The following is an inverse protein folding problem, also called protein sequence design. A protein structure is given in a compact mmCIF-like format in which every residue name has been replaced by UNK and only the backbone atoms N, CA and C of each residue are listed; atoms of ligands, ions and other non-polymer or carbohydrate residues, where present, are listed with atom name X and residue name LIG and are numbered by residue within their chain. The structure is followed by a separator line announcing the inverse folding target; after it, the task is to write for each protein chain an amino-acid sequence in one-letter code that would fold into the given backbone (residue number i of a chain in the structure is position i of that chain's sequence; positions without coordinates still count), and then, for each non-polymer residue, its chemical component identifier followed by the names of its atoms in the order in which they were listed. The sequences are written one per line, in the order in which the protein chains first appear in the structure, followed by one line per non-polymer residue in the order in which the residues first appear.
data_IF_226639504881
#
_entry.id   IF_226639504881
#
_cell.length_a   1.000
_cell.length_b   1.000
_cell.length_c   1.000
_cell.angle_alpha   90.00
_cell.angle_beta   90.00
_cell.angle_gamma   90.00
#
_symmetry.space_group_name_H-M   'P 1'
#
loop_
_entity.id
_entity.type
_entity.pdbx_description
1 polymer ?
#
# COMPACT_ATOMS: atom_id res chain seq x y z
N UNK A 1 -31.39 35.97 2.74
CA UNK A 1 -31.31 35.80 4.69
C UNK A 1 -29.88 36.00 4.66
N UNK A 2 -28.90 36.65 5.34
CA UNK A 2 -27.71 36.48 5.42
C UNK A 2 -27.10 36.63 6.37
N UNK A 3 -26.46 35.91 7.34
CA UNK A 3 -26.21 35.73 8.91
C UNK A 3 -24.68 35.59 8.70
N UNK A 4 -24.05 36.68 8.63
CA UNK A 4 -22.43 36.78 9.01
C UNK A 4 -22.82 37.06 10.46
N UNK A 5 -21.89 35.84 11.03
CA UNK A 5 -21.19 36.24 12.65
C UNK A 5 -19.63 36.43 12.65
N UNK A 6 -18.99 38.06 12.64
CA UNK A 6 -17.62 38.58 13.00
C UNK A 6 -17.85 37.95 14.41
N UNK A 7 -16.56 37.63 14.50
CA UNK A 7 -16.32 37.63 15.70
C UNK A 7 -14.50 37.94 15.89
N UNK A 8 -13.66 38.98 16.41
CA UNK A 8 -12.73 39.54 16.18
C UNK A 8 -12.17 40.01 17.82
N UNK A 9 -10.95 39.33 18.37
CA UNK A 9 -10.13 39.79 19.26
C UNK A 9 -10.53 39.82 21.35
N UNK A 10 -10.18 39.40 21.77
CA UNK A 10 -8.58 39.35 22.70
C UNK A 10 -8.38 38.71 23.96
N UNK A 11 -7.32 38.19 24.41
CA UNK A 11 -6.76 38.26 25.16
C UNK A 11 -6.71 37.42 27.06
N UNK A 12 -5.36 36.24 26.76
CA UNK A 12 -4.98 35.88 27.52
C UNK A 12 -5.65 35.80 29.32
N UNK A 13 -5.44 34.65 29.94
CA UNK A 13 -5.36 34.47 31.35
C UNK A 13 -6.41 33.38 32.14
N UNK A 14 -5.03 32.74 32.75
CA UNK A 14 -5.39 31.41 33.96
C UNK A 14 -6.17 30.58 34.19
N UNK A 15 -5.82 29.72 34.83
CA UNK A 15 -6.31 28.69 35.33
C UNK A 15 -8.00 28.10 35.98
N UNK A 16 -8.21 26.82 36.14
CA UNK A 16 -8.66 26.31 37.24
C UNK A 16 -9.76 24.71 36.30
N UNK A 17 -9.35 23.85 35.73
CA UNK A 17 -9.90 22.34 36.61
C UNK A 17 -11.87 22.53 36.41
N UNK A 18 -12.11 21.93 35.16
CA UNK A 18 -12.75 20.37 35.66
C UNK A 18 -12.78 19.04 34.34
N UNK A 19 -12.19 18.06 34.68
CA UNK A 19 -12.68 16.71 34.41
C UNK A 19 -12.27 16.43 33.09
N UNK A 20 -11.39 15.87 32.63
CA UNK A 20 -11.47 14.54 32.06
C UNK A 20 -11.31 13.76 32.52
N UNK A 21 -12.45 12.68 31.91
CA UNK A 21 -12.42 11.02 32.56
C UNK A 21 -11.21 10.04 31.74
N UNK A 22 -10.31 9.82 32.41
CA UNK A 22 -9.51 8.19 32.04
C UNK A 22 -10.71 7.22 31.86
N UNK A 23 -10.02 6.02 31.05
CA UNK A 23 -10.67 4.78 31.60
C UNK A 23 -9.51 3.98 32.30
N UNK A 24 -9.65 3.09 32.77
CA UNK A 24 -8.38 2.58 34.06
C UNK A 24 -9.11 1.10 32.75
N UNK A 25 -7.57 0.41 32.76
CA UNK A 25 -7.16 -1.05 32.28
C UNK A 25 -6.85 -1.42 33.94
N UNK A 26 -7.23 -2.76 34.07
CA UNK A 26 -7.06 -3.69 35.29
C UNK A 26 -5.68 -4.45 34.28
N UNK A 27 -5.01 -4.65 35.08
CA UNK A 27 -3.92 -5.75 35.07
C UNK A 27 -4.23 -7.31 35.23
N UNK A 28 -3.57 -7.93 34.47
CA UNK A 28 -3.68 -9.51 34.81
C UNK A 28 -2.32 -10.14 35.17
N UNK A 29 -1.61 -10.56 36.00
CA UNK A 29 -0.79 -11.14 36.65
C UNK A 29 -0.29 -12.44 35.44
N UNK A 30 0.96 -12.26 34.87
CA UNK A 30 1.68 -13.99 34.28
C UNK A 30 2.66 -14.12 35.43
N UNK A 31 2.17 -15.14 35.90
CA UNK A 31 2.85 -15.73 36.81
C UNK A 31 4.11 -16.61 36.30
N UNK A 32 5.34 -16.32 36.94
CA UNK A 32 6.70 -17.10 36.24
C UNK A 32 6.82 -18.74 36.74
N UNK A 33 7.40 -19.41 36.09
CA UNK A 33 7.91 -21.05 36.37
C UNK A 33 9.24 -21.15 35.74
N UNK A 34 10.37 -20.87 36.54
CA UNK A 34 11.54 -20.94 36.43
C UNK A 34 12.19 -22.43 36.90
N UNK A 35 13.52 -23.03 35.77
CA UNK A 35 14.19 -23.80 36.15
C UNK A 35 14.79 -24.76 35.30
N UNK A 36 16.26 -23.99 34.11
CA UNK A 36 17.58 -24.58 34.82
C UNK A 36 17.61 -25.82 34.62
N UNK A 37 19.00 -26.77 34.54
CA UNK A 37 19.82 -25.96 33.39
C UNK A 37 20.23 -27.31 32.81
N UNK A 38 21.56 -27.35 31.38
CA UNK A 38 22.05 -28.12 30.77
C UNK A 38 23.22 -29.54 31.74
N UNK A 39 24.27 -30.29 30.77
CA UNK A 39 24.84 -29.89 30.16
C UNK A 39 25.46 -30.63 29.08
N UNK A 40 26.24 -30.76 27.38
CA UNK A 40 26.99 -31.34 26.81
C UNK A 40 27.56 -32.95 26.64
N UNK A 41 27.77 -33.02 25.69
CA UNK A 41 28.86 -34.43 25.49
C UNK A 41 28.61 -34.51 24.13
N UNK A 42 29.26 -33.97 22.62
CA UNK A 42 31.05 -34.18 22.56
C UNK A 42 31.19 -35.29 21.81
N UNK A 43 32.27 -35.14 20.43
CA UNK A 43 32.70 -35.75 19.78
C UNK A 43 31.98 -36.61 18.65
N UNK A 44 32.50 -37.35 17.59
CA UNK A 44 33.77 -36.62 16.56
C UNK A 44 33.40 -37.65 15.51
N UNK A 45 34.56 -37.10 14.61
CA UNK A 45 34.68 -38.50 13.19
C UNK A 45 33.77 -39.00 12.20
N UNK A 46 33.53 -38.46 11.10
CA UNK A 46 34.78 -38.71 9.93
C UNK A 46 35.07 -40.13 8.96
N UNK A 47 34.56 -39.75 8.07
CA UNK A 47 34.62 -40.58 6.78
C UNK A 47 34.51 -42.45 6.87
N UNK A 48 34.13 -42.28 5.56
CA UNK A 48 34.07 -44.04 4.58
C UNK A 48 33.22 -44.16 3.57
N UNK A 49 33.29 -44.47 2.43
CA UNK A 49 32.95 -44.47 1.46
C UNK A 49 31.78 -46.04 1.34
N UNK A 50 30.85 -46.14 0.36
CA UNK A 50 30.31 -46.96 -0.19
C UNK A 50 30.98 -48.09 -0.85
N UNK A 51 30.79 -49.35 -0.88
CA UNK A 51 29.05 -49.74 -1.57
C UNK A 51 29.19 -50.99 -1.11
N UNK A 52 27.45 -51.47 -2.03
CA UNK A 52 26.66 -52.54 -2.49
C UNK A 52 26.39 -53.72 -1.47
N UNK A 53 25.32 -53.48 -1.17
CA UNK A 53 24.50 -54.81 -0.49
C UNK A 53 22.79 -55.10 -1.12
N UNK A 54 22.43 -55.46 -2.37
CA UNK A 54 21.31 -55.79 -2.65
C UNK A 54 20.84 -56.57 -1.32
N UNK A 55 19.63 -56.37 -0.85
CA UNK A 55 18.59 -57.00 -0.16
C UNK A 55 16.91 -56.57 -0.09
N UNK A 56 16.68 -57.07 -0.86
CA UNK A 56 14.90 -57.10 -1.29
C UNK A 56 14.38 -57.07 0.74
N UNK A 57 13.50 -55.92 0.70
CA UNK A 57 13.28 -55.05 1.77
C UNK A 57 12.10 -54.35 1.32
N UNK A 58 10.58 -54.79 1.16
CA UNK A 58 9.29 -54.89 0.81
C UNK A 58 9.55 -53.63 1.78
N UNK A 59 8.85 -52.31 1.00
CA UNK A 59 7.31 -51.39 1.80
C UNK A 59 7.25 -50.52 3.16
N UNK A 60 8.01 -49.14 2.71
CA UNK A 60 6.85 -48.22 2.97
C UNK A 60 7.23 -47.14 2.06
N UNK A 61 6.91 -46.82 1.11
CA UNK A 61 6.70 -45.06 0.31
C UNK A 61 5.24 -44.76 0.76
N UNK A 62 5.14 -43.75 1.70
CA UNK A 62 3.90 -43.34 1.65
C UNK A 62 4.11 -42.28 0.98
N UNK A 63 3.66 -42.40 -0.70
CA UNK A 63 3.16 -41.54 -1.56
C UNK A 63 1.73 -41.41 -0.76
N UNK A 64 1.39 -39.60 -0.54
CA UNK A 64 0.54 -39.16 0.32
C UNK A 64 -0.88 -39.88 -0.70
N UNK A 65 -2.33 -40.26 0.30
CA UNK A 65 -3.05 -40.22 -0.50
C UNK A 65 -3.91 -39.63 -0.97
N UNK A 66 -4.10 -38.61 -2.23
CA UNK A 66 -5.27 -38.28 -2.45
C UNK A 66 -6.14 -38.03 -1.81
N UNK A 67 -6.25 -36.64 -1.06
CA UNK A 67 -8.02 -36.99 -0.36
C UNK A 67 -8.94 -36.92 -1.61
N UNK A 68 -10.04 -37.63 -0.89
CA UNK A 68 -11.36 -38.28 -1.66
C UNK A 68 -12.04 -37.39 -1.26
N UNK A 69 -12.78 -36.35 -2.27
CA UNK A 69 -14.25 -35.61 -2.14
C UNK A 69 -14.92 -36.01 -3.23
N UNK A 70 -16.08 -36.09 -3.44
CA UNK A 70 -17.51 -36.30 -3.89
C UNK A 70 -17.53 -35.41 -5.57
N UNK A 71 -17.57 -35.86 -6.21
CA UNK A 71 -17.19 -35.08 -7.52
C UNK A 71 -16.41 -34.20 -7.59
N UNK A 72 -14.98 -34.94 -7.58
CA UNK A 72 -13.84 -34.35 -7.66
C UNK A 72 -13.05 -34.82 -9.27
N UNK A 73 -12.78 -33.31 -9.95
CA UNK A 73 -12.22 -33.73 -11.14
C UNK A 73 -10.42 -33.95 -10.68
N UNK A 74 -10.18 -35.18 -10.73
CA UNK A 74 -8.72 -35.26 -10.31
C UNK A 74 -7.63 -34.83 -10.85
N UNK A 75 -7.70 -34.51 -12.63
CA UNK A 75 -7.05 -34.43 -12.96
C UNK A 75 -6.46 -32.89 -12.64
N UNK A 76 -7.33 -31.81 -12.20
CA UNK A 76 -7.64 -30.52 -12.07
C UNK A 76 -7.10 -30.47 -10.62
N UNK A 77 -6.79 -31.09 -9.45
CA UNK A 77 -7.05 -30.90 -8.47
C UNK A 77 -5.27 -31.21 -7.67
N UNK A 78 -4.48 -29.97 -6.92
CA UNK A 78 -3.34 -30.21 -6.79
C UNK A 78 -2.71 -29.95 -5.32
N UNK A 79 -1.82 -30.74 -5.10
CA UNK A 79 -0.98 -30.32 -3.75
C UNK A 79 -0.55 -28.76 -4.56
N UNK A 80 -0.68 -28.32 -3.04
CA UNK A 80 -0.21 -26.61 -3.52
C UNK A 80 0.06 -26.00 -1.99
N UNK A 81 1.21 -25.13 -1.88
CA UNK A 81 1.61 -24.15 -1.00
C UNK A 81 1.08 -23.07 -1.42
N UNK A 82 0.22 -22.19 -0.30
CA UNK A 82 -0.34 -20.95 -0.30
C UNK A 82 0.11 -20.12 0.73
N UNK A 83 0.13 -18.91 0.86
CA UNK A 83 0.43 -17.74 1.14
C UNK A 83 -0.42 -17.53 2.50
N UNK A 84 0.00 -18.12 3.97
CA UNK A 84 -1.17 -17.89 5.19
C UNK A 84 -2.02 -19.53 5.14
N UNK A 85 -2.05 -19.91 4.15
CA UNK A 85 -2.58 -21.61 4.22
C UNK A 85 -1.41 -22.43 4.04
N UNK A 86 -0.11 -22.33 4.11
CA UNK A 86 1.01 -23.42 4.06
C UNK A 86 0.33 -24.74 3.17
N UNK A 87 1.20 -25.72 3.21
CA UNK A 87 0.48 -26.91 2.51
C UNK A 87 -0.84 -27.06 2.50
N UNK A 88 -1.63 -27.41 1.09
CA UNK A 88 -2.87 -27.88 1.40
C UNK A 88 -3.03 -27.96 -0.38
N UNK A 89 -4.40 -28.92 -0.16
CA UNK A 89 -5.01 -29.51 -1.34
C UNK A 89 -5.70 -28.79 -1.98
N UNK A 90 -5.81 -28.36 -2.89
CA UNK A 90 -6.91 -27.50 -3.58
C UNK A 90 -7.88 -28.52 -4.50
N UNK A 91 -9.02 -28.95 -4.75
CA UNK A 91 -9.52 -29.75 -5.40
C UNK A 91 -11.17 -28.64 -6.30
N UNK A 92 -10.98 -29.24 -7.32
CA UNK A 92 -11.92 -28.91 -8.22
C UNK A 92 -13.15 -29.75 -8.28
N UNK A 93 -14.32 -29.47 -8.13
CA UNK A 93 -15.60 -30.45 -7.31
C UNK A 93 -16.41 -29.96 -9.03
N UNK A 94 -17.13 -31.10 -10.09
CA UNK A 94 -17.50 -30.86 -10.40
C UNK A 94 -19.88 -31.42 -10.13
N UNK A 95 -19.77 -30.21 -10.78
CA UNK A 95 -21.62 -29.88 -10.23
C UNK A 95 -22.26 -31.54 -10.50
N UNK A 96 -23.35 -31.47 -9.84
CA UNK A 96 -23.36 -32.89 -9.18
C UNK A 96 -24.34 -33.81 -10.80
N UNK A 97 -25.18 -32.51 -11.26
CA UNK A 97 -26.21 -32.59 -12.38
C UNK A 97 -25.17 -32.32 -13.80
N UNK A 98 -24.15 -32.07 -13.97
CA UNK A 98 -23.49 -31.41 -14.83
C UNK A 98 -23.77 -30.15 -15.41
N UNK A 99 -25.00 -29.24 -14.60
CA UNK A 99 -25.57 -28.20 -15.29
C UNK A 99 -25.17 -26.98 -13.60
N UNK A 100 -24.46 -26.02 -13.93
CA UNK A 100 -23.99 -25.07 -12.97
C UNK A 100 -22.69 -24.79 -12.88
N UNK A 101 -22.32 -24.05 -11.97
CA UNK A 101 -21.05 -23.47 -11.58
C UNK A 101 -20.60 -24.76 -10.54
N UNK A 102 -18.94 -25.03 -11.03
CA UNK A 102 -18.21 -26.27 -10.31
C UNK A 102 -17.72 -25.39 -8.84
N UNK A 103 -17.72 -26.39 -7.59
CA UNK A 103 -16.74 -25.47 -6.33
C UNK A 103 -15.27 -25.86 -6.48
N UNK A 104 -14.93 -24.93 -5.58
CA UNK A 104 -13.70 -25.00 -5.35
C UNK A 104 -12.81 -25.25 -3.90
N UNK A 105 -12.07 -25.98 -3.28
CA UNK A 105 -12.17 -25.75 -1.93
C UNK A 105 -10.47 -26.08 -1.60
N UNK A 106 -10.50 -25.97 -0.42
CA UNK A 106 -8.86 -25.98 0.10
C UNK A 106 -9.10 -26.93 1.57
N UNK A 107 -8.21 -28.38 1.34
CA UNK A 107 -8.60 -29.39 1.88
C UNK A 107 -7.45 -29.61 2.50
N UNK A 108 -7.40 -29.92 4.17
CA UNK A 108 -6.26 -30.03 5.26
C UNK A 108 -6.48 -31.71 5.45
N UNK A 109 -5.90 -32.28 5.78
CA UNK A 109 -6.14 -33.63 6.68
C UNK A 109 -7.31 -34.16 6.29
N UNK A 110 -7.88 -34.40 4.77
CA UNK A 110 -9.32 -34.60 4.96
C UNK A 110 -9.94 -33.96 4.43
N UNK A 111 -9.94 -32.65 5.53
CA UNK A 111 -10.84 -31.99 5.72
C UNK A 111 -10.92 -30.61 5.06
N UNK A 112 -12.21 -30.18 4.41
CA UNK A 112 -12.33 -28.77 4.02
C UNK A 112 -12.21 -27.62 4.83
N UNK A 113 -10.70 -26.81 4.55
CA UNK A 113 -10.74 -26.05 5.48
C UNK A 113 -11.15 -24.70 5.06
N UNK A 114 -11.27 -24.58 3.75
CA UNK A 114 -12.09 -23.12 2.65
C UNK A 114 -12.70 -23.89 1.51
N UNK A 115 -13.59 -22.67 1.23
CA UNK A 115 -14.85 -22.83 0.02
C UNK A 115 -14.43 -21.85 -0.59
N UNK A 116 -14.15 -21.79 -2.10
CA UNK A 116 -13.95 -20.14 -2.55
C UNK A 116 -15.38 -20.07 -2.87
N UNK A 117 -15.26 -18.35 -2.92
CA UNK A 117 -16.77 -17.93 -3.51
C UNK A 117 -17.27 -18.19 -4.92
N UNK A 118 -18.58 -18.00 -5.01
CA UNK A 118 -19.49 -18.33 -5.97
C UNK A 118 -20.42 -17.34 -6.63
N UNK A 119 -20.33 -17.26 -7.89
CA UNK A 119 -21.17 -16.65 -8.25
C UNK A 119 -23.17 -17.47 -8.07
N UNK A 120 -23.92 -16.44 -8.59
CA UNK A 120 -24.82 -16.71 -8.80
C UNK A 120 -25.41 -18.19 -10.20
N UNK A 121 -26.06 -18.78 -10.54
CA UNK A 121 -26.05 -19.39 -11.28
C UNK A 121 -26.22 -19.34 -12.48
N UNK A 122 -25.52 -19.10 -13.91
CA UNK A 122 -26.47 -18.88 -14.91
C UNK A 122 -27.08 -19.88 -15.33
N UNK A 123 -28.52 -20.02 -15.65
CA UNK A 123 -28.48 -20.42 -16.84
C UNK A 123 -28.37 -20.67 -18.41
N UNK A 124 -28.77 -21.90 -19.11
CA UNK A 124 -28.36 -21.69 -20.33
C UNK A 124 -26.84 -22.37 -20.78
N UNK A 125 -25.89 -22.46 -19.43
CA UNK A 125 -24.55 -23.57 -19.83
C UNK A 125 -24.60 -24.65 -18.95
N UNK A 126 -24.21 -25.36 -20.07
CA UNK A 126 -23.93 -26.96 -19.59
C UNK A 126 -22.04 -26.95 -19.17
N UNK A 127 -22.20 -27.76 -18.19
CA UNK A 127 -20.24 -27.87 -17.54
C UNK A 127 -19.73 -29.14 -17.99
N UNK A 128 -18.60 -28.75 -19.25
CA UNK A 128 -17.90 -30.06 -19.74
C UNK A 128 -16.92 -30.22 -19.13
N UNK A 129 -16.35 -29.18 -18.04
CA UNK A 129 -14.73 -29.59 -17.44
C UNK A 129 -14.50 -28.53 -16.57
N UNK A 130 -12.82 -28.57 -16.35
CA UNK A 130 -12.12 -27.50 -15.94
C UNK A 130 -10.70 -27.70 -16.90
N UNK A 131 -11.09 -26.87 -17.34
CA UNK A 131 -9.14 -27.09 -18.29
C UNK A 131 -8.21 -26.89 -18.07
N UNK A 132 -8.17 -25.47 -17.16
CA UNK A 132 -6.90 -25.30 -16.49
C UNK A 132 -7.25 -24.87 -14.96
N UNK A 133 -6.21 -24.93 -13.89
CA UNK A 133 -5.58 -24.67 -12.86
C UNK A 133 -4.47 -24.02 -12.75
N UNK A 134 -4.30 -22.56 -11.91
CA UNK A 134 -3.37 -22.30 -12.38
C UNK A 134 -2.59 -21.34 -10.49
N UNK A 135 -1.44 -21.15 -9.75
CA UNK A 135 -1.37 -20.89 -8.55
C UNK A 135 -0.22 -19.91 -9.20
N UNK A 136 -0.35 -18.60 -8.84
CA UNK A 136 0.57 -17.50 -8.97
C UNK A 136 -0.09 -16.36 -8.69
N UNK A 137 1.21 -15.31 -8.61
CA UNK A 137 1.16 -14.07 -8.33
C UNK A 137 0.81 -13.37 -9.40
N UNK A 138 -0.53 -12.85 -9.51
CA UNK A 138 -1.18 -12.44 -10.93
C UNK A 138 -1.75 -10.83 -10.84
N UNK A 139 -1.95 -10.50 -9.48
CA UNK A 139 -1.84 -9.27 -9.17
C UNK A 139 -0.28 -8.64 -8.82
N UNK A 140 0.15 -9.21 -8.70
CA UNK A 140 1.94 -8.45 -8.43
C UNK A 140 2.00 -8.40 -6.72
N UNK A 141 0.84 -8.53 -5.98
CA UNK A 141 1.03 -8.04 -5.03
C UNK A 141 1.99 -9.02 -4.03
N UNK A 142 2.29 -10.23 -4.28
CA UNK A 142 3.54 -10.84 -3.51
C UNK A 142 3.16 -12.63 -3.22
N UNK A 143 1.75 -12.55 -3.56
CA UNK A 143 1.15 -13.88 -2.81
C UNK A 143 0.42 -14.52 -4.18
N UNK A 144 -0.02 -15.47 -3.65
CA UNK A 144 -0.68 -16.52 -4.68
C UNK A 144 -2.03 -16.37 -5.20
N UNK A 145 -2.15 -16.35 -6.09
CA UNK A 145 -3.60 -16.42 -6.37
C UNK A 145 -4.67 -17.47 -7.15
N UNK A 146 -5.43 -17.64 -7.05
CA UNK A 146 -6.01 -19.10 -8.19
C UNK A 146 -6.60 -18.79 -9.12
N UNK A 147 -6.27 -19.45 -10.67
CA UNK A 147 -6.81 -19.24 -11.70
C UNK A 147 -7.52 -20.10 -11.81
N UNK A 148 -8.74 -19.96 -12.33
CA UNK A 148 -9.21 -21.57 -13.05
C UNK A 148 -10.10 -21.20 -14.42
N UNK A 149 -9.57 -22.07 -15.49
CA UNK A 149 -10.65 -22.13 -16.95
C UNK A 149 -11.27 -23.14 -16.64
N UNK A 150 -12.79 -22.59 -16.50
CA UNK A 150 -13.84 -23.47 -16.64
C UNK A 150 -14.15 -23.88 -18.08
N UNK A 151 -14.58 -24.64 -18.57
CA UNK A 151 -15.10 -24.89 -19.67
C UNK A 151 -16.51 -25.42 -19.97
N UNK A 152 -17.23 -24.81 -20.73
CA UNK A 152 -18.83 -24.26 -21.10
C UNK A 152 -18.94 -25.35 -22.31
N UNK A 153 -20.12 -25.47 -22.29
CA UNK A 153 -21.15 -25.56 -24.06
C UNK A 153 -22.03 -24.91 -23.80
N UNK A 154 -23.27 -24.89 -24.70
CA UNK A 154 -24.13 -24.62 -24.97
C UNK A 154 -25.20 -25.77 -26.18
N UNK A 155 -24.43 -26.45 -26.50
CA UNK A 155 -24.30 -27.81 -27.43
C UNK A 155 -24.30 -27.45 -28.66
N UNK A 156 -23.70 -25.75 -28.96
CA UNK A 156 -23.36 -25.75 -30.39
C UNK A 156 -21.65 -25.14 -30.55
N UNK A 157 -21.42 -24.57 -29.67
CA UNK A 157 -19.71 -23.99 -29.28
C UNK A 157 -19.59 -24.58 -27.44
N UNK A 158 -18.57 -25.30 -27.85
CA UNK A 158 -17.55 -24.83 -26.02
C UNK A 158 -16.49 -23.77 -25.92
N UNK A 159 -16.59 -23.20 -24.87
CA UNK A 159 -15.57 -21.98 -24.80
C UNK A 159 -15.23 -22.24 -23.01
N UNK A 160 -14.00 -21.48 -22.79
CA UNK A 160 -13.93 -21.35 -21.45
C UNK A 160 -14.41 -19.97 -20.81
N UNK A 161 -14.76 -20.25 -19.28
CA UNK A 161 -14.51 -19.11 -18.62
C UNK A 161 -13.96 -19.04 -17.53
N UNK A 162 -12.87 -17.73 -17.32
CA UNK A 162 -11.60 -17.80 -15.83
C UNK A 162 -12.48 -17.33 -14.97
N UNK A 163 -12.50 -18.19 -13.65
CA UNK A 163 -12.36 -17.48 -12.50
C UNK A 163 -11.22 -17.17 -11.58
N UNK A 164 -11.46 -16.23 -11.31
CA UNK A 164 -9.96 -15.58 -10.43
C UNK A 164 -10.51 -14.93 -9.33
N UNK A 165 -9.70 -16.09 -8.41
CA UNK A 165 -9.45 -15.79 -6.69
C UNK A 165 -8.22 -15.24 -6.76
N UNK A 166 -8.59 -13.77 -6.15
CA UNK A 166 -7.41 -12.88 -5.67
C UNK A 166 -6.94 -13.33 -4.43
N UNK A 167 -6.27 -13.52 -3.91
CA UNK A 167 -5.96 -14.00 -2.36
C UNK A 167 -5.83 -12.51 -1.54
N UNK A 168 -7.42 -12.45 -0.13
CA UNK A 168 -6.81 -11.13 0.74
C UNK A 168 -5.85 -10.92 1.08
N UNK A 169 -5.24 -9.74 1.04
CA UNK A 169 -4.68 -9.62 1.89
C UNK A 169 -4.78 -8.63 3.34
N UNK A 170 -4.03 -9.02 4.33
CA UNK A 170 -4.85 -8.18 5.35
C UNK A 170 -4.57 -6.89 5.53
N UNK A 171 -3.93 -6.28 4.10
CA UNK A 171 -4.03 -4.57 3.84
C UNK A 171 -4.88 -4.61 2.68
N UNK A 172 -5.44 -5.63 2.53
CA UNK A 172 -7.28 -5.22 1.12
C UNK A 172 -6.22 -4.43 -0.09
N UNK A 173 -5.20 -4.79 -0.56
CA UNK A 173 -4.87 -4.14 -1.41
C UNK A 173 -5.14 -4.87 -2.71
N UNK A 174 -6.68 -4.48 -2.85
CA UNK A 174 -6.53 -4.24 -4.03
C UNK A 174 -8.60 -3.94 -4.61
N UNK A 175 -8.88 -4.12 -3.59
CA UNK A 175 -10.30 -3.74 -3.58
C UNK A 175 -10.56 -1.99 -2.83
N UNK A 176 -9.86 -1.24 -3.04
CA UNK A 176 -9.53 -0.31 -2.39
C UNK A 176 -9.42 1.33 -3.15
N UNK A 177 -8.73 0.71 -4.36
CA UNK A 177 -8.63 1.93 -5.47
C UNK A 177 -10.44 2.53 -5.91
N UNK A 178 -11.41 1.42 -6.03
CA UNK A 178 -12.75 1.48 -6.69
C UNK A 178 -13.84 1.23 -6.11
N UNK A 179 -13.95 2.50 -5.17
CA UNK A 179 -15.44 2.06 -4.55
C UNK A 179 -16.28 1.96 -5.18
N UNK A 180 -16.67 2.85 -6.40
CA UNK A 180 -17.65 2.52 -7.66
C UNK A 180 -17.61 0.86 -8.57
N UNK A 181 -16.69 0.26 -7.62
CA UNK A 181 -17.16 -1.50 -8.39
C UNK A 181 -17.29 -2.45 -7.63
N UNK A 182 -17.82 -1.88 -6.21
CA UNK A 182 -18.18 -2.68 -5.23
C UNK A 182 -19.12 -3.70 -5.21
N UNK A 183 -19.43 -3.77 -6.64
CA UNK A 183 -20.90 -5.12 -6.31
C UNK A 183 -19.86 -5.95 -7.70
N UNK A 184 -18.92 -5.72 -8.31
CA UNK A 184 -18.28 -7.23 -9.19
C UNK A 184 -17.37 -8.12 -8.09
N UNK A 185 -17.08 -7.85 -6.48
CA UNK A 185 -16.31 -8.65 -5.83
C UNK A 185 -17.35 -9.38 -5.32
N UNK A 186 -16.85 -10.47 -5.11
CA UNK A 186 -17.75 -11.94 -4.26
C UNK A 186 -16.74 -12.62 -3.17
N UNK A 187 -17.07 -11.84 -1.62
CA UNK A 187 -15.96 -12.71 -1.10
C UNK A 187 -16.80 -13.98 -0.24
N UNK A 188 -15.78 -14.75 -0.05
CA UNK A 188 -15.71 -15.99 0.53
C UNK A 188 -15.28 -15.88 2.43
N UNK A 189 -15.98 -15.85 3.08
CA UNK A 189 -15.29 -15.86 4.46
C UNK A 189 -14.66 -16.91 4.53
N UNK A 190 -13.38 -16.97 5.43
CA UNK A 190 -12.69 -18.03 6.21
C UNK A 190 -13.03 -18.07 7.09
N UNK A 191 -12.95 -19.18 7.84
CA UNK A 191 -13.47 -19.07 9.90
C UNK A 191 -11.82 -19.14 10.23
N UNK A 192 -10.95 -19.70 9.84
CA UNK A 192 -9.73 -19.31 10.20
C UNK A 192 -8.19 -19.48 9.00
N UNK A 193 -7.67 -18.50 9.07
CA UNK A 193 -6.83 -18.11 7.41
C UNK A 193 -7.53 -17.38 7.02
N UNK A 194 -6.42 -16.69 5.86
CA UNK A 194 -6.78 -15.53 4.85
C UNK A 194 -7.87 -15.97 4.35
N UNK A 195 -8.87 -15.22 3.84
CA UNK A 195 -9.89 -15.14 2.46
C UNK A 195 -9.06 -15.03 1.09
N UNK A 196 -9.98 -15.48 -0.17
CA UNK A 196 -9.95 -14.75 -1.21
C UNK A 196 -11.42 -14.49 -1.74
N UNK A 197 -11.14 -13.75 -2.67
CA UNK A 197 -12.24 -13.39 -3.00
C UNK A 197 -12.37 -13.11 -4.85
N UNK A 198 -13.37 -13.43 -4.89
CA UNK A 198 -13.96 -13.38 -6.93
C UNK A 198 -13.97 -12.30 -7.64
N UNK A 199 -13.18 -11.67 -8.46
CA UNK A 199 -13.30 -10.39 -9.09
C UNK A 199 -13.95 -10.31 -10.85
N UNK A 200 -15.36 -10.17 -10.15
CA UNK A 200 -16.26 -11.06 -11.39
C UNK A 200 -16.02 -9.75 -13.14
N UNK A 201 -15.30 -8.45 -12.60
CA UNK A 201 -15.28 -7.40 -13.51
C UNK A 201 -13.83 -7.98 -13.94
N UNK A 202 -13.11 -8.58 -13.94
CA UNK A 202 -11.61 -9.01 -14.38
C UNK A 202 -12.35 -9.82 -15.02
N UNK A 203 -12.70 -10.94 -14.65
CA UNK A 203 -13.38 -12.23 -15.67
C UNK A 203 -14.17 -11.85 -17.12
N UNK A 204 -15.04 -10.87 -16.39
CA UNK A 204 -15.63 -9.96 -17.81
C UNK A 204 -14.79 -9.41 -18.83
N UNK A 205 -13.92 -8.92 -18.46
CA UNK A 205 -12.80 -7.83 -19.39
C UNK A 205 -12.14 -9.36 -20.18
N UNK A 206 -11.57 -10.49 -19.37
CA UNK A 206 -10.79 -11.47 -19.79
C UNK A 206 -11.75 -12.35 -21.12
N UNK A 207 -12.65 -12.11 -20.81
CA UNK A 207 -13.88 -12.86 -21.56
C UNK A 207 -14.03 -12.06 -22.90
N UNK A 208 -14.24 -10.59 -22.72
CA UNK A 208 -14.04 -9.70 -23.96
C UNK A 208 -13.07 -9.87 -24.52
N UNK A 209 -11.74 -9.83 -23.88
CA UNK A 209 -11.13 -8.92 -25.20
C UNK A 209 -10.42 -10.69 -25.67
N UNK A 210 -11.13 -12.02 -25.03
CA UNK A 210 -10.64 -13.00 -25.55
C UNK A 210 -9.43 -13.76 -25.34
N UNK A 211 -9.17 -13.60 -24.15
CA UNK A 211 -8.15 -14.23 -23.18
C UNK A 211 -8.37 -15.48 -22.54
N UNK A 212 -9.53 -15.85 -22.44
CA UNK A 212 -10.05 -17.30 -21.54
C UNK A 212 -9.42 -18.29 -22.19
N UNK A 213 -8.33 -17.98 -23.64
CA UNK A 213 -8.37 -19.31 -23.91
C UNK A 213 -7.31 -20.50 -23.55
N UNK A 214 -6.13 -19.59 -22.46
CA UNK A 214 -5.01 -20.26 -21.95
C UNK A 214 -4.54 -19.40 -20.49
N UNK A 215 -4.28 -20.02 -19.70
CA UNK A 215 -3.61 -19.40 -18.45
C UNK A 215 -2.26 -18.42 -19.01
N UNK A 216 -1.54 -18.65 -20.65
CA UNK A 216 -0.62 -17.78 -20.70
C UNK A 216 -1.19 -16.80 -21.07
N UNK A 217 -2.24 -16.69 -21.71
CA UNK A 217 -3.24 -15.34 -22.43
C UNK A 217 -3.61 -14.43 -21.58
N UNK A 218 -3.90 -14.87 -20.63
CA UNK A 218 -3.93 -14.40 -19.14
C UNK A 218 -3.14 -13.52 -18.29
N UNK A 219 -1.71 -14.21 -18.46
CA UNK A 219 -0.94 -13.90 -17.18
C UNK A 219 0.23 -12.49 -17.67
N UNK A 220 -0.28 -11.62 -18.28
CA UNK A 220 -0.11 -10.60 -19.01
C UNK A 220 -0.73 -9.13 -19.16
N UNK A 221 -1.98 -9.52 -18.68
CA UNK A 221 -3.20 -8.24 -18.61
C UNK A 221 -3.29 -7.59 -17.88
N UNK A 222 -2.87 -8.19 -16.42
CA UNK A 222 -2.96 -7.30 -15.74
C UNK A 222 -3.01 -5.56 -15.91
N UNK A 223 -1.86 -4.71 -16.32
CA UNK A 223 -1.75 -3.79 -16.58
C UNK A 223 -2.81 -3.24 -17.29
N UNK A 224 -3.03 -3.91 -18.40
CA UNK A 224 -4.16 -3.76 -19.46
C UNK A 224 -5.80 -3.10 -18.51
N UNK A 225 -5.42 -4.52 -18.06
CA UNK A 225 -7.18 -4.55 -17.14
C UNK A 225 -7.00 -3.50 -16.12
N UNK A 226 -6.20 -3.31 -14.67
CA UNK A 226 -5.76 -2.02 -14.59
C UNK A 226 -6.64 -0.40 -15.03
N UNK A 227 -6.10 -0.17 -16.27
CA UNK A 227 -6.13 0.93 -17.05
C UNK A 227 -7.35 0.74 -17.91
N UNK A 228 -7.79 -0.34 -17.89
CA UNK A 228 -9.72 -0.76 -18.26
C UNK A 228 -10.56 -0.39 -16.85
N UNK A 229 -9.93 -0.64 -16.03
CA UNK A 229 -10.84 -0.46 -14.40
C UNK A 229 -10.42 1.18 -14.09
N UNK A 230 -9.59 1.27 -14.08
CA UNK A 230 -9.25 3.11 -14.13
C UNK A 230 -10.09 3.69 -14.91
N UNK A 231 -10.38 3.74 -16.51
CA UNK A 231 -11.12 4.06 -17.48
C UNK A 231 -12.76 3.90 -16.61
N UNK A 232 -13.15 2.98 -16.72
CA UNK A 232 -14.58 2.81 -16.13
C UNK A 232 -14.89 3.89 -15.02
N UNK A 233 -14.36 4.28 -13.98
CA UNK A 233 -14.42 5.14 -13.00
C UNK A 233 -13.84 6.65 -13.35
N UNK A 234 -13.88 6.63 -14.78
CA UNK A 234 -13.02 8.21 -15.13
C UNK A 234 -11.99 8.65 -14.36
N UNK A 235 -11.13 7.48 -14.19
CA UNK A 235 -9.82 8.04 -13.86
C UNK A 235 -8.61 7.67 -15.08
N UNK A 236 -8.08 8.46 -15.42
CA UNK A 236 -7.00 8.57 -16.50
C UNK A 236 -5.67 8.31 -16.18
N UNK A 237 -5.35 6.94 -17.27
CA UNK A 237 -4.11 6.27 -17.10
C UNK A 237 -2.77 6.75 -16.37
N UNK A 238 -1.99 6.26 -16.14
CA UNK A 238 -0.37 6.75 -15.22
C UNK A 238 -0.08 7.72 -16.48
N UNK A 239 0.20 6.74 -17.64
CA UNK A 239 0.81 7.91 -18.53
C UNK A 239 0.26 8.98 -19.31
N UNK A 240 -1.12 8.84 -19.52
CA UNK A 240 -1.33 10.19 -19.80
C UNK A 240 -1.84 10.96 -18.63
N UNK A 241 -1.90 10.86 -17.55
CA UNK A 241 -1.75 12.08 -16.35
C UNK A 241 -0.38 12.70 -16.44
N UNK A 242 0.94 11.75 -16.67
CA UNK A 242 2.19 12.52 -16.86
C UNK A 242 1.95 13.37 -18.08
N UNK A 243 1.49 12.86 -19.61
CA UNK A 243 1.43 13.58 -20.45
C UNK A 243 0.69 14.87 -20.19
N UNK A 244 -0.40 15.27 -19.27
CA UNK A 244 -0.90 16.42 -19.00
C UNK A 244 -0.18 17.44 -18.12
N UNK A 245 -0.07 16.49 -16.93
CA UNK A 245 1.32 17.20 -16.18
C UNK A 245 2.45 18.17 -16.98
N UNK A 246 3.13 17.63 -18.11
CA UNK A 246 3.93 17.78 -19.23
C UNK A 246 3.55 19.45 -20.15
N UNK A 247 2.35 19.02 -20.56
CA UNK A 247 1.75 19.98 -21.62
C UNK A 247 1.23 21.07 -20.29
N UNK A 248 1.26 21.25 -18.80
CA UNK A 248 0.80 22.00 -18.26
C UNK A 248 1.96 22.71 -17.55
N UNK A 249 3.39 22.05 -17.73
CA UNK A 249 4.56 22.97 -17.13
C UNK A 249 5.07 24.41 -17.05
N UNK A 250 4.25 24.89 -18.19
CA UNK A 250 3.78 26.43 -17.44
C UNK A 250 3.41 27.33 -16.39
N UNK A 251 2.24 26.40 -16.03
CA UNK A 251 1.67 26.88 -14.59
C UNK A 251 2.11 26.33 -13.25
N UNK A 252 3.11 25.13 -13.69
CA UNK A 252 3.79 24.80 -12.08
C UNK A 252 5.53 24.42 -12.16
N UNK A 253 5.63 25.05 -13.60
CA UNK A 253 7.28 25.00 -13.63
C UNK A 253 7.56 26.65 -13.53
N UNK A 254 6.74 27.26 -13.15
CA UNK A 254 7.11 29.07 -13.13
C UNK A 254 8.71 29.37 -12.64
N UNK A 255 9.24 30.86 -12.88
CA UNK A 255 10.31 31.52 -12.98
C UNK A 255 9.89 31.71 -11.10
N UNK A 256 10.82 31.51 -10.16
CA UNK A 256 10.42 31.74 -8.56
C UNK A 256 11.68 32.82 -8.24
N UNK A 257 11.24 33.79 -8.02
CA UNK A 257 11.86 35.18 -7.25
C UNK A 257 12.87 34.90 -6.08
N UNK A 258 12.70 34.01 -5.17
CA UNK A 258 12.95 34.22 -3.58
C UNK A 258 13.00 32.61 -3.47
N UNK A 259 13.89 32.37 -2.58
CA UNK A 259 14.30 31.09 -1.80
C UNK A 259 14.41 30.20 -3.01
N UNK A 260 14.74 30.22 -4.11
CA UNK A 260 15.45 29.14 -5.42
C UNK A 260 16.88 28.50 -5.07
N UNK A 261 17.36 28.67 -4.14
CA UNK A 261 19.20 27.65 -4.46
C UNK A 261 18.78 26.53 -4.64
N UNK A 262 17.59 25.64 -3.88
CA UNK A 262 17.13 24.83 -4.86
C UNK A 262 16.03 24.49 -5.31
N UNK A 263 15.44 24.13 -6.84
CA UNK A 263 14.05 24.57 -6.84
C UNK A 263 13.61 23.01 -7.68
N UNK A 264 12.49 21.84 -7.23
CA UNK A 264 12.79 21.10 -7.55
C UNK A 264 11.49 20.18 -8.10
N UNK A 265 11.51 19.50 -8.38
CA UNK A 265 9.94 18.62 -8.49
C UNK A 265 9.71 17.54 -8.31
N UNK A 266 9.24 16.67 -8.13
CA UNK A 266 8.84 15.07 -8.16
C UNK A 266 7.41 14.57 -8.44
N UNK A 267 6.99 13.48 -9.10
CA UNK A 267 6.09 12.86 -9.18
C UNK A 267 5.71 11.45 -8.14
N UNK A 268 4.75 11.30 -7.46
CA UNK A 268 4.91 10.17 -6.69
C UNK A 268 3.10 9.89 -6.45
N UNK A 269 3.17 8.35 -5.94
CA UNK A 269 2.12 7.94 -5.62
C UNK A 269 1.91 7.81 -4.09
N UNK A 270 1.25 9.06 -3.73
CA UNK A 270 0.93 9.57 -2.60
C UNK A 270 -0.18 9.08 -1.62
N UNK A 271 -1.11 8.68 -2.29
CA UNK A 271 -2.24 8.17 -2.34
C UNK A 271 -2.18 6.61 -3.12
N UNK A 272 -4.09 6.20 -2.72
CA UNK A 272 -4.03 4.86 -3.14
C UNK A 272 -5.51 5.19 -4.20
N UNK A 273 -5.70 6.53 -5.04
CA UNK A 273 -6.55 7.60 -5.73
C UNK A 273 -6.32 6.59 -7.08
N UNK A 274 -5.35 6.63 -7.32
CA UNK A 274 -4.94 5.87 -8.59
C UNK A 274 -4.32 7.25 -9.51
N UNK A 275 -4.11 8.57 -8.38
CA UNK A 275 -3.81 9.68 -8.89
C UNK A 275 -2.42 9.84 -8.76
N UNK A 276 -1.22 10.24 -9.18
CA UNK A 276 0.00 10.63 -8.41
C UNK A 276 -0.11 12.08 -8.28
N UNK A 277 1.03 12.13 -7.08
CA UNK A 277 0.88 13.83 -6.58
C UNK A 277 1.89 14.45 -7.55
N UNK A 278 1.65 15.44 -8.45
CA UNK A 278 3.27 16.23 -8.69
C UNK A 278 3.50 17.21 -7.01
N UNK A 279 4.52 17.35 -6.87
CA UNK A 279 5.35 18.03 -5.82
C UNK A 279 6.42 18.94 -6.57
N UNK A 280 6.29 20.06 -5.97
CA UNK A 280 7.15 21.09 -6.44
C UNK A 280 7.46 22.16 -5.90
N UNK A 281 8.54 22.10 -5.11
CA UNK A 281 9.18 22.95 -3.80
C UNK A 281 10.64 23.45 -4.37
N UNK A 282 10.60 24.60 -3.51
CA UNK A 282 12.15 25.53 -3.83
C UNK A 282 12.30 25.87 -2.00
N UNK A 283 14.02 25.68 -1.92
CA UNK A 283 14.29 25.89 -0.68
C UNK A 283 15.48 26.83 -0.74
N UNK A 284 15.51 27.65 0.13
CA UNK A 284 16.87 28.93 0.00
C UNK A 284 16.82 30.19 0.96
N UNK A 285 17.35 30.61 0.41
CA UNK A 285 17.40 32.05 1.35
C UNK A 285 18.20 32.04 2.79
N UNK A 286 18.42 33.29 3.05
CA UNK A 286 19.61 33.33 4.42
C UNK A 286 18.63 32.72 5.86
N UNK A 287 17.37 32.22 5.82
CA UNK A 287 16.54 32.00 6.60
C UNK A 287 16.29 30.36 6.52
N UNK A 288 16.28 30.03 5.75
CA UNK A 288 16.61 28.86 5.05
C UNK A 288 14.76 28.12 4.50
N UNK A 289 14.54 28.75 4.14
CA UNK A 289 12.72 28.88 3.92
C UNK A 289 12.37 27.93 2.74
N UNK A 290 11.67 27.45 2.89
CA UNK A 290 11.02 26.45 2.12
C UNK A 290 9.76 26.46 1.65
N UNK A 291 9.14 26.59 0.59
CA UNK A 291 7.97 26.34 0.26
C UNK A 291 7.44 25.44 -0.76
N UNK A 292 6.63 24.87 -1.02
CA UNK A 292 5.44 23.89 -1.59
C UNK A 292 4.49 23.64 -2.33
N UNK A 293 4.15 23.53 -3.56
CA UNK A 293 2.89 23.40 -4.37
C UNK A 293 2.90 21.95 -4.43
N UNK A 294 1.71 21.29 -4.39
CA UNK A 294 0.65 20.27 -5.17
C UNK A 294 -0.27 20.39 -5.72
N UNK A 295 0.39 19.07 -7.05
CA UNK A 295 -0.80 19.34 -8.02
C UNK A 295 -1.11 17.79 -8.23
N UNK A 296 -2.69 17.82 -8.58
CA UNK A 296 -3.01 16.54 -9.02
C UNK A 296 -3.76 16.57 -10.71
N UNK A 297 -3.84 15.88 -11.67
CA UNK A 297 -4.98 15.84 -12.65
C UNK A 297 -6.47 15.46 -12.02
N UNK A 298 -7.43 16.37 -12.25
CA UNK A 298 -8.97 15.63 -11.86
C UNK A 298 -9.52 14.79 -12.58
N UNK A 299 -10.58 14.18 -12.49
CA UNK A 299 -11.21 12.94 -13.37
C UNK A 299 -11.90 13.39 -14.17
N UNK A 300 -11.70 15.15 -15.02
CA UNK A 300 -11.56 15.44 -16.35
C UNK A 300 -10.45 15.92 -17.26
N UNK A 301 -9.59 15.50 -16.57
CA UNK A 301 -7.92 15.56 -17.00
C UNK A 301 -7.45 16.52 -16.93
N UNK A 302 -7.70 18.19 -16.01
CA UNK A 302 -7.72 19.08 -15.87
C UNK A 302 -6.38 19.06 -14.44
N UNK A 303 -5.57 20.32 -14.96
CA UNK A 303 -4.77 20.19 -13.76
C UNK A 303 -5.02 21.16 -12.82
N UNK A 304 -4.92 20.24 -11.45
CA UNK A 304 -5.55 21.64 -9.92
C UNK A 304 -4.53 21.62 -9.29
N UNK A 305 -4.37 22.82 -8.48
CA UNK A 305 -3.20 22.51 -7.63
C UNK A 305 -4.03 22.21 -6.40
N UNK A 306 -3.49 21.49 -5.18
CA UNK A 306 -4.15 21.03 -3.95
C UNK A 306 -4.24 22.15 -3.14
N UNK A 307 -5.22 22.47 -2.13
CA UNK A 307 -4.97 23.11 -0.96
C UNK A 307 -4.28 22.62 0.23
N UNK A 308 -3.28 23.66 0.92
CA UNK A 308 -3.09 23.58 2.11
C UNK A 308 -3.37 23.98 3.08
N UNK A 309 -2.61 23.30 4.27
CA UNK A 309 -2.99 23.76 5.97
C UNK A 309 -2.02 24.28 6.33
N UNK A 310 -0.84 24.60 5.56
CA UNK A 310 0.15 25.61 5.53
C UNK A 310 -0.27 27.04 5.73
N UNK A 311 0.69 27.93 6.75
CA UNK A 311 -0.11 29.31 6.85
C UNK A 311 1.05 30.03 6.11
N UNK A 312 0.25 30.72 5.51
CA UNK A 312 0.79 32.28 4.46
C UNK A 312 1.76 32.86 5.05
N UNK A 313 2.73 33.08 4.97
CA UNK A 313 4.38 33.78 5.25
C UNK A 313 5.17 33.04 6.10
N UNK A 314 4.58 31.51 6.54
CA UNK A 314 5.48 30.85 7.66
C UNK A 314 6.76 29.75 6.11
N UNK A 315 7.72 29.10 6.64
CA UNK A 315 8.14 28.29 6.37
C UNK A 315 7.41 26.95 6.20
N UNK A 316 7.29 26.48 4.63
CA UNK A 316 6.80 25.14 4.92
C UNK A 316 7.75 23.94 5.01
N UNK A 317 7.59 22.92 5.73
CA UNK A 317 8.49 21.75 5.58
C UNK A 317 9.46 21.19 4.74
N UNK A 318 10.76 20.89 4.73
CA UNK A 318 11.75 20.94 4.24
C UNK A 318 11.86 19.47 3.32
N UNK A 319 10.68 19.72 2.10
CA UNK A 319 9.98 18.09 1.29
C UNK A 319 11.38 17.78 0.31
N UNK A 320 12.43 18.61 0.07
CA UNK A 320 13.10 17.72 -1.27
C UNK A 320 14.35 17.48 -0.69
N UNK A 321 13.74 15.80 -0.03
CA UNK A 321 14.53 14.50 0.70
C UNK A 321 14.41 13.70 0.04
N UNK A 322 15.51 12.61 -0.61
CA UNK A 322 15.79 11.60 -1.38
C UNK A 322 14.51 10.21 -0.10
N UNK A 323 14.55 10.90 1.11
CA UNK A 323 14.06 9.38 2.17
C UNK A 323 12.98 10.07 2.60
N UNK A 324 12.16 9.55 3.14
CA UNK A 324 11.22 9.81 4.12
C UNK A 324 10.65 8.66 4.84
N UNK A 325 10.67 9.11 6.53
CA UNK A 325 9.76 8.02 7.34
C UNK A 325 8.23 7.99 7.04
N UNK A 326 7.66 7.21 7.02
CA UNK A 326 6.05 7.28 6.92
C UNK A 326 5.08 6.14 7.85
N UNK A 327 4.71 6.75 8.02
CA UNK A 327 3.31 6.05 8.83
C UNK A 327 2.06 5.94 7.93
N UNK A 328 2.42 4.57 8.14
CA UNK A 328 0.91 4.14 7.30
C UNK A 328 -0.19 3.45 8.13
N UNK A 329 -1.38 3.98 8.19
CA UNK A 329 -2.83 2.91 8.65
C UNK A 329 -3.56 2.84 7.52
N UNK A 330 -4.37 1.45 7.87
CA UNK A 330 -5.56 0.93 7.12
C UNK A 330 -7.12 1.58 7.58
N UNK A 331 -7.72 1.77 6.65
CA UNK A 331 -9.08 1.82 7.27
C UNK A 331 -9.78 1.88 5.67
N UNK A 332 -11.49 0.91 6.11
CA UNK A 332 -12.53 1.34 5.21
C UNK A 332 -12.67 2.59 4.21
N UNK A 333 -12.05 3.22 4.41
CA UNK A 333 -11.74 4.25 3.55
C UNK A 333 -10.62 4.69 2.83
N UNK A 334 -9.76 4.08 2.99
CA UNK A 334 -8.65 4.51 2.34
C UNK A 334 -7.19 3.90 3.28
N UNK A 335 -6.12 3.80 2.33
CA UNK A 335 -4.60 4.04 3.20
C UNK A 335 -4.51 5.84 3.59
N UNK A 336 -4.07 6.15 4.49
CA UNK A 336 -3.44 6.87 5.28
C UNK A 336 -2.07 6.43 5.59
N UNK A 337 -1.01 7.66 4.38
CA UNK A 337 -0.03 7.84 4.62
C UNK A 337 0.31 9.33 5.62
N UNK A 338 0.94 9.15 6.59
CA UNK A 338 1.55 10.04 7.48
C UNK A 338 3.64 10.67 6.83
N UNK A 339 3.51 11.26 5.91
CA UNK A 339 5.20 11.77 6.20
C UNK A 339 5.72 12.44 6.85
N UNK A 340 6.58 11.47 7.83
CA UNK A 340 7.30 12.40 8.35
C UNK A 340 8.58 13.73 8.09
N UNK A 341 8.33 14.77 8.01
CA UNK A 341 8.81 15.66 7.67
C UNK A 341 9.58 16.84 8.40
N UNK A 342 10.70 17.47 8.10
CA UNK A 342 11.41 18.22 9.38
C UNK A 342 11.42 19.66 8.20
N UNK A 343 11.84 20.52 9.08
CA UNK A 343 12.13 21.83 8.87
C UNK A 343 12.86 22.94 9.73
N UNK A 344 14.15 23.38 9.18
CA UNK A 344 15.14 24.19 9.72
C UNK A 344 15.15 25.53 9.27
N UNK A 345 14.96 26.36 10.27
CA UNK A 345 14.82 27.56 10.31
C UNK A 345 15.47 28.47 11.25
N UNK A 346 16.27 29.27 10.42
CA UNK A 346 17.34 30.14 11.00
C UNK A 346 16.49 31.46 11.39
N UNK A 347 15.69 31.51 12.57
CA UNK A 347 14.91 32.79 13.10
C UNK A 347 15.52 33.70 13.67
N UNK A 348 17.36 34.04 14.23
CA UNK A 348 17.60 34.73 14.22
C UNK A 348 19.48 34.22 13.99
N UNK A 349 20.37 35.02 14.11
CA UNK A 349 21.52 34.95 14.12
C UNK A 349 22.17 34.07 14.71
N UNK A 350 21.64 33.79 16.07
CA UNK A 350 21.81 33.22 17.41
C UNK A 350 20.99 31.95 17.35
N UNK A 351 19.62 32.07 16.71
CA UNK A 351 18.75 31.05 17.14
C UNK A 351 18.22 30.26 15.50
N UNK A 352 17.75 28.75 16.34
CA UNK A 352 18.01 27.82 15.45
C UNK A 352 16.44 27.50 15.77
N UNK A 353 15.24 27.07 14.88
CA UNK A 353 13.92 26.46 15.12
C UNK A 353 13.94 25.05 14.38
N UNK A 354 13.86 23.69 14.89
CA UNK A 354 13.67 22.62 14.24
C UNK A 354 12.11 21.98 14.49
N UNK A 355 11.77 22.01 13.44
CA UNK A 355 10.26 21.05 13.67
C UNK A 355 10.21 20.01 12.87
N UNK A 356 9.28 19.01 13.96
CA UNK A 356 9.09 17.42 12.82
C UNK A 356 7.53 18.16 13.15
N UNK A 357 6.86 17.51 11.79
CA UNK A 357 5.97 17.45 11.41
C UNK A 357 5.62 15.88 10.85
N UNK A 358 4.09 15.76 10.42
CA UNK A 358 3.57 15.23 9.16
C UNK A 358 2.86 16.02 8.39
N UNK A 359 3.19 15.25 7.07
CA UNK A 359 2.23 15.50 5.99
C UNK A 359 1.43 14.33 5.88
N UNK A 360 0.00 14.21 5.89
CA UNK A 360 -1.00 13.49 4.85
C UNK A 360 -1.66 14.09 3.77
N UNK A 361 -2.16 13.62 2.85
CA UNK A 361 -2.82 13.67 1.52
C UNK A 361 -3.64 13.26 1.55
N UNK A 362 -5.33 13.94 1.54
CA UNK A 362 -6.84 12.96 1.61
C UNK A 362 -7.50 14.02 1.18
N UNK A 363 -8.48 13.49 0.06
CA UNK A 363 -9.77 14.54 -0.43
C UNK A 363 -8.97 15.11 -0.74
N UNK A 364 -7.92 15.57 -1.50
CA UNK A 364 -7.30 16.37 -2.49
C UNK A 364 -6.66 17.64 -1.82
N UNK A 365 -6.20 17.34 -0.46
CA UNK A 365 -6.02 18.19 0.53
C UNK A 365 -4.67 17.65 1.33
N UNK A 366 -3.63 19.05 1.26
CA UNK A 366 -2.79 18.24 2.15
C UNK A 366 -2.43 19.10 3.52
N UNK A 367 -2.42 18.29 4.85
CA UNK A 367 -2.50 18.72 5.92
C UNK A 367 -1.38 18.83 6.57
N UNK A 368 -0.45 19.31 7.21
CA UNK A 368 0.91 19.18 7.75
C UNK A 368 0.13 19.34 9.83
N UNK A 369 0.32 18.11 9.97
CA UNK A 369 0.06 17.94 11.72
C UNK A 369 1.77 17.99 12.29
N UNK A 370 1.80 18.89 13.17
CA UNK A 370 2.87 19.38 14.09
C UNK A 370 2.81 18.14 15.25
N UNK A 371 4.54 17.39 15.41
CA UNK A 371 4.46 16.62 15.85
C UNK A 371 5.53 16.95 17.21
N UNK A 372 6.30 18.11 17.21
CA UNK A 372 7.54 18.08 18.26
C UNK A 372 8.55 19.47 17.42
N UNK A 373 9.29 20.18 18.55
CA UNK A 373 10.00 21.30 17.86
C UNK A 373 10.61 21.36 18.80
N UNK A 374 12.14 21.83 18.35
CA UNK A 374 13.16 22.42 19.16
C UNK A 374 13.83 23.47 18.66
N UNK A 375 14.37 24.42 19.42
CA UNK A 375 14.66 25.63 20.10
C UNK A 375 16.38 25.68 20.05
N UNK A 376 17.58 26.19 19.20
CA UNK A 376 18.25 26.05 19.74
C UNK A 376 19.04 27.58 19.81
N UNK A 377 19.47 27.82 20.94
CA UNK A 377 19.85 29.99 21.06
C UNK A 377 21.36 29.78 21.41
N UNK A 378 22.31 30.36 20.85
CA UNK A 378 23.77 30.26 21.07
C UNK A 378 23.83 31.55 22.13
N UNK A 379 24.66 32.00 23.10
CA UNK A 379 24.57 32.61 24.31
C UNK A 379 25.76 32.24 24.46
N UNK A 380 26.18 33.63 25.34
CA UNK A 380 27.85 34.45 25.58
C UNK A 380 28.81 34.23 24.49
N UNK A 381 30.08 35.11 25.27
CA UNK A 381 31.31 35.04 24.64
C UNK A 381 31.81 33.85 23.84
N UNK A 382 31.30 32.76 23.90
CA UNK A 382 31.90 31.60 23.50
C UNK A 382 30.76 30.45 22.99
N UNK A 383 29.50 31.25 22.50
CA UNK A 383 28.51 30.56 21.48
C UNK A 383 28.02 29.13 22.41
N UNK A 384 27.73 29.56 23.40
CA UNK A 384 27.07 28.30 24.22
C UNK A 384 25.62 27.74 23.40
N UNK A 385 25.73 27.19 23.13
CA UNK A 385 24.55 26.20 23.07
C UNK A 385 23.18 26.01 23.87
N UNK A 386 21.99 26.42 24.33
CA UNK A 386 20.87 26.07 25.21
C UNK A 386 20.00 25.54 24.00
N UNK A 387 19.79 24.20 24.13
CA UNK A 387 18.48 23.60 23.86
C UNK A 387 17.29 23.54 24.58
N UNK A 388 15.97 23.82 24.00
CA UNK A 388 15.28 23.12 24.35
C UNK A 388 13.92 22.74 23.89
N UNK A 389 13.29 21.63 23.67
CA UNK A 389 12.15 20.70 23.03
C UNK A 389 11.14 20.55 23.56
N UNK A 390 10.18 20.31 22.98
CA UNK A 390 8.82 20.63 23.11
C UNK A 390 8.21 19.57 22.23
N UNK A 391 6.82 18.90 22.61
CA UNK A 391 5.98 18.20 21.80
C UNK A 391 4.87 18.98 21.27
N UNK A 392 3.83 18.92 20.34
CA UNK A 392 2.67 19.40 19.55
C UNK A 392 1.54 19.51 21.07
N UNK A 393 2.27 19.15 22.34
CA UNK A 393 1.43 19.74 23.06
C UNK A 393 1.60 20.91 24.35
N UNK A 394 3.04 21.25 23.86
CA UNK A 394 3.79 22.04 24.97
C UNK A 394 4.26 21.53 26.35
N UNK A 395 4.35 20.17 26.07
CA UNK A 395 5.18 19.13 26.87
C UNK A 395 6.86 19.01 26.38
N UNK A 396 7.84 19.73 27.44
CA UNK A 396 8.77 19.61 27.44
C UNK A 396 9.69 18.16 26.95
N UNK A 397 10.00 18.28 26.14
CA UNK A 397 11.01 17.22 25.58
C UNK A 397 12.54 16.57 26.05
N UNK A 398 12.91 16.09 26.28
CA UNK A 398 14.72 15.64 26.27
C UNK A 398 15.11 15.48 24.32
N UNK A 399 16.45 15.71 24.53
CA UNK A 399 16.88 15.71 22.69
C UNK A 399 16.51 14.61 22.23
N UNK A 400 16.54 12.97 23.27
CA UNK A 400 16.26 12.20 22.85
C UNK A 400 15.03 11.65 22.64
N UNK A 401 14.02 12.19 23.41
CA UNK A 401 12.33 12.30 22.89
C UNK A 401 11.82 12.64 22.02
N UNK A 402 12.34 14.15 21.56
CA UNK A 402 12.31 15.00 20.32
C UNK A 402 12.86 14.16 18.91
N UNK A 403 13.93 13.28 19.14
CA UNK A 403 14.09 12.17 18.20
C UNK A 403 13.57 11.21 17.94
N UNK A 404 13.25 10.95 18.45
CA UNK A 404 11.79 9.66 18.69
C UNK A 404 10.60 9.88 18.83
N UNK A 405 10.30 11.03 18.88
CA UNK A 405 8.81 11.33 18.71
C UNK A 405 7.66 10.94 17.63
N UNK A 406 7.92 10.98 16.65
CA UNK A 406 7.31 10.54 16.00
C UNK A 406 6.93 9.42 16.22
N UNK A 407 8.08 8.21 16.23
CA UNK A 407 8.14 6.98 16.19
C UNK A 407 7.36 6.53 17.63
N UNK A 408 7.21 7.47 18.74
CA UNK A 408 6.29 7.26 19.92
C UNK A 408 4.73 7.41 19.54
N UNK A 409 4.68 8.40 19.16
CA UNK A 409 2.89 9.18 18.42
C UNK A 409 2.65 8.29 17.80
N UNK A 410 3.53 7.71 16.51
CA UNK A 410 2.37 6.97 16.02
C UNK A 410 2.63 5.32 16.26
N UNK A 411 3.76 4.91 16.68
CA UNK A 411 3.72 3.22 17.55
C UNK A 411 2.55 3.35 18.44
N UNK A 412 2.23 4.21 19.20
CA UNK A 412 1.20 4.29 20.16
C UNK A 412 -0.04 4.32 19.53
N UNK A 413 -0.35 4.28 18.22
CA UNK A 413 -1.71 4.61 17.60
C UNK A 413 -1.83 3.06 16.86
N UNK A 414 -0.33 1.99 16.80
CA UNK A 414 -0.35 0.78 15.89
C UNK A 414 -0.11 1.13 14.59
N UNK A 415 -0.03 2.50 14.17
CA UNK A 415 0.76 2.47 12.63
C UNK A 415 2.15 1.69 12.28
N UNK A 416 1.95 1.69 10.76
CA UNK A 416 3.36 0.78 10.08
C UNK A 416 4.06 1.35 9.40
N UNK A 417 5.45 1.37 10.15
CA UNK A 417 6.49 2.46 10.00
C UNK A 417 7.05 1.68 8.48
N UNK A 418 7.35 2.82 7.29
CA UNK A 418 7.83 2.30 6.50
C UNK A 418 8.63 3.93 5.56
N UNK A 419 9.69 3.34 4.61
CA UNK A 419 9.95 4.60 4.36
C UNK A 419 9.65 4.47 2.61
N UNK A 420 9.46 5.95 2.57
CA UNK A 420 8.94 6.43 1.21
C UNK A 420 10.77 6.72 0.37
N UNK A 421 10.63 6.43 -0.63
CA UNK A 421 11.70 6.74 -1.59
C UNK A 421 11.60 7.92 -2.63
N UNK A 422 12.28 9.21 -3.01
CA UNK A 422 11.99 10.08 -3.59
C UNK A 422 12.84 10.41 -4.67
N UNK A 423 12.55 10.78 -5.97
CA UNK A 423 13.52 10.97 -6.97
C UNK A 423 12.88 12.32 -7.43
N UNK A 424 13.74 13.53 -6.58
CA UNK A 424 13.58 14.56 -7.01
C UNK A 424 14.28 14.70 -8.12
N UNK A 425 14.02 16.26 -9.46
CA UNK A 425 14.85 16.60 -10.23
C UNK A 425 14.73 18.53 -10.23
N UNK A 426 15.75 18.87 -10.65
CA UNK A 426 15.84 19.85 -10.87
C UNK A 426 15.05 20.70 -11.83
N UNK A 427 14.02 21.70 -11.13
CA UNK A 427 12.91 22.49 -12.18
C UNK A 427 13.65 23.17 -13.53
N UNK A 428 14.72 23.48 -13.59
CA UNK A 428 15.52 24.18 -14.83
C UNK A 428 15.74 23.24 -15.58
N UNK A 429 15.91 21.48 -15.30
CA UNK A 429 16.35 20.75 -16.35
C UNK A 429 15.30 20.79 -17.38
N UNK A 430 13.83 21.29 -17.24
CA UNK A 430 13.12 21.07 -18.01
C UNK A 430 13.38 22.28 -19.22
N UNK A 431 14.20 23.12 -19.07
CA UNK A 431 14.08 24.38 -19.90
C UNK A 431 14.78 24.21 -21.50
N UNK A 432 14.19 23.98 -22.35
CA UNK A 432 14.15 23.64 -23.84
C UNK A 432 13.33 22.30 -23.77
N UNK A 433 13.13 22.03 -22.87
CA UNK A 433 12.54 20.75 -23.51
C UNK A 433 10.97 20.57 -24.13
N UNK A 434 10.91 19.66 -25.32
CA UNK A 434 9.50 19.58 -25.33
C UNK A 434 8.92 18.49 -24.78
N UNK A 435 7.88 18.92 -25.44
CA UNK A 435 6.29 17.98 -24.32
C UNK A 435 6.53 16.30 -24.01
N UNK A 436 7.48 15.67 -24.85
CA UNK A 436 7.47 14.19 -25.11
C UNK A 436 8.96 14.13 -24.11
N UNK A 437 10.06 15.06 -24.02
CA UNK A 437 11.10 15.00 -23.17
C UNK A 437 10.59 15.23 -21.87
N UNK A 438 9.84 16.22 -21.77
CA UNK A 438 9.28 16.91 -20.44
C UNK A 438 8.50 16.06 -19.64
N UNK A 439 7.79 15.27 -20.25
CA UNK A 439 6.80 13.79 -20.01
C UNK A 439 8.09 12.54 -19.73
N UNK A 440 9.13 11.85 -20.34
CA UNK A 440 10.27 11.28 -20.02
C UNK A 440 10.44 12.04 -18.66
N UNK A 441 10.94 12.82 -18.65
CA UNK A 441 11.38 13.55 -16.88
C UNK A 441 10.58 13.00 -15.99
N UNK A 442 9.22 13.53 -15.99
CA UNK A 442 8.69 13.13 -14.94
C UNK A 442 8.11 11.58 -14.61
N UNK A 443 7.85 11.18 -16.11
CA UNK A 443 8.06 9.33 -15.70
C UNK A 443 9.17 8.72 -14.89
N UNK A 444 10.08 9.41 -15.09
CA UNK A 444 11.98 9.04 -14.72
C UNK A 444 11.34 9.60 -13.16
N UNK A 445 11.01 10.27 -12.62
CA UNK A 445 10.76 10.66 -11.38
C UNK A 445 9.75 9.91 -10.47
N UNK A 446 8.78 9.34 -11.72
CA UNK A 446 7.25 8.61 -11.07
C UNK A 446 8.12 7.12 -10.77
N UNK A 447 8.86 6.64 -11.64
CA UNK A 447 9.86 5.11 -11.37
C UNK A 447 10.59 5.26 -10.64
N UNK A 448 11.25 6.34 -10.37
CA UNK A 448 11.73 6.06 -8.52
C UNK A 448 11.49 6.60 -7.36
N UNK A 449 9.93 6.67 -7.79
CA UNK A 449 9.05 6.36 -5.90
C UNK A 449 8.75 5.52 -5.73
N UNK A 450 9.55 4.92 -4.26
CA UNK A 450 8.77 3.56 -3.68
C UNK A 450 8.19 3.55 -2.51
N UNK A 451 7.85 2.76 -2.26
CA UNK A 451 7.48 2.45 -0.27
C UNK A 451 7.53 1.34 0.08
N UNK A 452 9.20 1.14 0.73
CA UNK A 452 9.73 -0.35 1.33
C UNK A 452 8.95 -0.44 2.61
N UNK A 453 9.59 -1.18 3.15
CA UNK A 453 9.42 -1.72 4.58
C UNK A 453 10.69 -1.49 5.43
#
# INVERSE_FOLDING_TARGET
MAVFFLFCINGCGSNEEDMVLEPQWENVDVGAGSGTAGPKGDSGGREGEEPAGVGDGAGKDAKGAVPYVEGMIKEQSFETKLDGWGEVFFASIAPADGTGEPAFLLLKDENTVYTFPKAEKEEGKEFTGVGAVAFRDYNQDGKQDVIVLVTYTDGGREWNEPKIFLQENPDNMFYLDHPGLESYRIEGKAQEGPSFYRDTLLEEYLTAQGLAGSIASLAKCWEDYVAYADGLMGVLGIGQQIELFARNRMIWADEIAYADDRYCFTLAGLTNDGRPTLIVANQGGTGMYTYSEFYKIDQNGELQKLGTSFREGDSQPDIIEDRMTVYSSWSKEGIRNHFIVYDQIKDSPDTYLYRTSSLDIWDDYVTETPLASQKVVYEGENNQARVTSEDCGGNALTEEEYDNFPDVYYGNMGLTKKTAVFKWMDVKSLEGMDGQEAAEALRQSYEGFSMEE
#
